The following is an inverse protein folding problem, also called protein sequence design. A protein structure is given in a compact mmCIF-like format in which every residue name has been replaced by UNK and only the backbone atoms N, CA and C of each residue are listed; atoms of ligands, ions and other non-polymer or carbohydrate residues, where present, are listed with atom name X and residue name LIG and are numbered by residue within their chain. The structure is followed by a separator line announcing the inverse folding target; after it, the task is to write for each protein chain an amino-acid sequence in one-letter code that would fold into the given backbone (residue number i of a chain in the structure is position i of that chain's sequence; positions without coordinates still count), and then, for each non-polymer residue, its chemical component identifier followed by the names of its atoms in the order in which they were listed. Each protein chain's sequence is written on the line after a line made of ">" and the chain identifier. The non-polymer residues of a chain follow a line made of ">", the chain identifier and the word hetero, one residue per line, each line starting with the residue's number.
data_IF_332326532512
#
_entry.id   IF_332326532512
#
_cell.length_a   1.000
_cell.length_b   1.000
_cell.length_c   1.000
_cell.angle_alpha   90.00
_cell.angle_beta   90.00
_cell.angle_gamma   90.00
#
_symmetry.space_group_name_H-M   'P 1'
#
loop_
_entity.id
_entity.type
_entity.pdbx_description
1 polymer ?
#
# COMPACT_ATOMS: atom_id res chain seq x y z
N UNK A 1 13.06 12.19 -11.97
CA UNK A 1 12.88 12.63 -10.44
C UNK A 1 11.66 11.99 -10.00
N UNK A 2 11.77 10.84 -8.74
CA UNK A 2 10.80 9.92 -8.84
C UNK A 2 9.73 10.55 -8.21
N UNK A 3 7.94 10.29 -8.33
CA UNK A 3 7.20 10.94 -8.06
C UNK A 3 6.03 10.09 -7.48
N UNK A 4 5.07 10.75 -6.72
CA UNK A 4 4.11 10.13 -5.66
C UNK A 4 3.80 8.73 -6.54
N UNK A 5 3.22 9.56 -7.90
CA UNK A 5 2.56 8.35 -8.58
C UNK A 5 3.80 7.51 -8.96
N UNK A 6 4.52 7.76 -9.07
CA UNK A 6 5.56 6.55 -9.57
C UNK A 6 5.46 5.42 -8.79
N UNK A 7 5.85 5.44 -7.15
CA UNK A 7 6.12 4.82 -6.30
C UNK A 7 4.75 4.07 -5.98
N UNK A 8 3.22 5.10 -5.98
CA UNK A 8 2.12 4.15 -6.07
C UNK A 8 1.78 3.10 -7.24
N UNK A 9 2.18 3.72 -8.11
CA UNK A 9 2.14 2.77 -9.14
C UNK A 9 2.57 1.16 -9.05
N UNK A 10 3.85 1.10 -8.62
CA UNK A 10 4.92 0.22 -8.01
C UNK A 10 3.78 -0.61 -7.08
N UNK A 11 3.73 0.29 -5.91
CA UNK A 11 2.96 -0.83 -4.90
C UNK A 11 1.53 -1.34 -5.27
N UNK A 12 0.85 -0.45 -6.55
CA UNK A 12 -0.25 -1.19 -6.67
C UNK A 12 0.15 -2.49 -7.48
N UNK A 13 1.37 -2.94 -7.25
CA UNK A 13 1.82 -4.50 -8.56
C UNK A 13 1.64 -5.22 -6.75
N UNK A 14 1.79 -4.65 -5.93
CA UNK A 14 1.97 -5.88 -4.88
C UNK A 14 1.04 -6.28 -4.03
N UNK A 15 0.06 -7.53 -4.53
CA UNK A 15 -0.76 -7.95 -4.27
C UNK A 15 -1.08 -8.83 -2.73
N UNK A 16 -2.02 -8.22 -2.14
CA UNK A 16 -2.43 -9.14 -0.99
C UNK A 16 -3.22 -10.52 -0.73
N UNK A 17 -1.77 -11.35 -0.78
CA UNK A 17 -2.71 -13.05 -0.63
C UNK A 17 -3.29 -13.81 -0.10
N UNK A 18 -4.12 -13.05 0.65
CA UNK A 18 -5.20 -13.37 1.92
C UNK A 18 -6.35 -12.95 1.17
N UNK A 19 -6.38 -11.48 -0.01
CA UNK A 19 -6.91 -10.90 0.22
C UNK A 19 -7.48 -10.65 -1.68
N UNK A 20 -6.17 -11.05 -2.09
CA UNK A 20 -6.46 -11.44 -4.02
C UNK A 20 -6.58 -9.70 -4.20
N UNK A 21 -6.11 -8.63 -3.73
CA UNK A 21 -6.09 -7.17 -4.21
C UNK A 21 -4.61 -6.27 -4.06
N UNK A 22 -4.47 -5.51 -5.05
CA UNK A 22 -3.41 -4.86 -4.29
C UNK A 22 -3.20 -4.05 -3.06
N UNK A 23 -2.06 -4.16 -2.33
CA UNK A 23 -2.18 -3.43 -1.18
C UNK A 23 -2.51 -1.71 -1.63
N UNK A 24 -2.64 -0.85 -2.81
CA UNK A 24 -3.26 0.08 -2.53
C UNK A 24 -4.59 0.24 -3.25
N UNK A 25 -5.35 -0.84 -3.23
CA UNK A 25 -6.52 -0.81 -3.87
C UNK A 25 -7.38 -1.16 -2.55
N UNK A 26 -6.72 -1.49 -1.43
CA UNK A 26 -7.22 -1.80 -0.40
C UNK A 26 -7.39 -0.68 0.88
N UNK A 27 -6.33 0.05 0.65
CA UNK A 27 -6.21 1.47 0.93
C UNK A 27 -5.41 1.02 2.19
N UNK A 28 -4.35 -0.04 2.01
CA UNK A 28 -3.19 -0.22 3.26
C UNK A 28 -2.16 0.87 3.27
N UNK A 29 -1.64 1.75 1.97
CA UNK A 29 -0.53 2.78 1.97
C UNK A 29 -1.37 4.36 2.64
N UNK A 30 -0.70 4.77 3.68
CA UNK A 30 -1.52 5.50 4.61
C UNK A 30 -0.42 7.12 3.97
N UNK A 31 0.79 6.70 3.74
CA UNK A 31 1.64 8.00 3.67
C UNK A 31 2.77 7.21 2.29
N UNK A 32 2.99 8.14 1.57
CA UNK A 32 4.62 8.20 0.84
C UNK A 32 5.18 9.52 0.70
N UNK A 33 6.44 9.66 1.52
CA UNK A 33 7.46 10.56 1.49
C UNK A 33 8.72 10.50 0.86
N UNK A 34 8.89 11.48 0.01
CA UNK A 34 9.88 11.20 -0.80
C UNK A 34 11.08 12.29 -0.42
N UNK A 35 12.29 11.31 0.03
CA UNK A 35 13.07 12.42 0.55
C UNK A 35 14.16 12.28 -0.61
N UNK A 36 15.41 12.89 0.14
CA UNK A 36 16.71 13.51 -0.58
C UNK A 36 16.29 13.59 -2.48
N UNK A 37 15.78 14.02 -3.08
CA UNK A 37 15.39 14.39 -4.42
C UNK A 37 14.72 13.01 -4.81
N UNK A 38 14.37 12.08 -4.23
CA UNK A 38 14.14 10.85 -4.75
C UNK A 38 14.53 9.59 -4.69
N UNK A 39 16.00 9.75 -3.97
CA UNK A 39 16.84 8.76 -3.31
C UNK A 39 16.34 7.95 -2.31
N UNK A 40 15.64 8.20 -1.37
CA UNK A 40 15.14 7.73 -0.11
C UNK A 40 13.52 8.04 -0.33
N UNK A 41 12.97 6.45 -0.24
CA UNK A 41 11.81 6.79 -0.16
C UNK A 41 11.02 6.34 1.06
N UNK A 42 10.29 7.27 1.52
CA UNK A 42 9.34 6.16 3.11
C UNK A 42 8.07 6.04 2.96
N UNK A 43 7.74 4.61 2.76
CA UNK A 43 5.75 4.19 3.02
C UNK A 43 6.00 4.08 4.43
N UNK A 44 4.70 4.94 4.87
CA UNK A 44 3.76 4.33 6.35
C UNK A 44 2.73 3.16 5.32
N UNK A 45 2.69 2.21 5.81
CA UNK A 45 1.47 1.16 5.69
C UNK A 45 0.85 0.38 6.86
N UNK A 46 -0.09 -0.11 6.57
CA UNK A 46 -1.35 -0.78 7.49
C UNK A 46 -0.94 -1.84 6.83
N UNK A 47 -1.55 -3.25 7.71
CA UNK A 47 -2.75 -4.17 7.35
C UNK A 47 -3.91 -4.55 8.07
N UNK A 48 -4.49 -5.54 6.69
CA UNK A 48 -5.94 -6.01 7.04
C UNK A 48 -6.00 -6.58 8.61
N UNK A 49 -4.95 -7.56 9.22
CA UNK A 49 -4.91 -8.02 10.19
C UNK A 49 -3.19 -8.41 10.91
N UNK A 50 -3.28 -7.66 12.00
CA UNK A 50 -2.45 -7.80 13.37
C UNK A 50 -1.66 -9.29 13.10
N UNK A 51 -0.74 -9.73 13.22
CA UNK A 51 0.11 -11.16 13.84
C UNK A 51 0.65 -11.97 13.07
N UNK A 52 0.32 -12.13 11.47
CA UNK A 52 0.16 -13.20 10.37
C UNK A 52 1.68 -13.04 10.12
N UNK A 53 2.13 -14.43 9.56
CA UNK A 53 3.52 -14.15 9.12
C UNK A 53 3.59 -13.82 8.16
N UNK A 54 2.36 -13.37 7.20
CA UNK A 54 2.59 -12.84 5.81
C UNK A 54 3.29 -11.03 6.14
N UNK A 55 2.97 -10.71 7.29
CA UNK A 55 3.58 -9.33 7.54
C UNK A 55 4.76 -8.74 7.04
N UNK A 56 5.54 -9.92 7.26
CA UNK A 56 6.99 -9.61 6.55
C UNK A 56 7.74 -9.47 5.54
N UNK A 57 6.55 -10.68 4.75
CA UNK A 57 6.58 -10.55 3.45
C UNK A 57 6.09 -9.82 2.55
N UNK A 58 5.22 -9.05 3.28
CA UNK A 58 4.06 -8.05 1.89
C UNK A 58 5.20 -6.95 2.38
N UNK A 59 5.75 -6.59 3.66
CA UNK A 59 6.60 -5.40 3.83
C UNK A 59 7.85 -5.30 3.06
N UNK A 60 8.26 -6.43 2.63
CA UNK A 60 9.55 -6.87 2.04
C UNK A 60 9.31 -6.85 0.42
N UNK A 61 7.84 -7.02 0.26
CA UNK A 61 7.61 -7.10 -1.34
C UNK A 61 7.38 -5.85 -1.80
N UNK A 62 6.73 -5.00 -1.14
CA UNK A 62 6.24 -3.28 -0.81
C UNK A 62 7.96 -3.03 -1.27
N UNK A 63 8.49 -2.72 -0.55
CA UNK A 63 10.38 -2.01 -0.13
C UNK A 63 10.79 -2.66 -1.61
N UNK A 64 10.87 -3.77 -1.86
CA UNK A 64 11.27 -4.38 -3.25
C UNK A 64 10.93 -3.75 -4.10
N UNK A 65 9.86 -3.67 -4.55
CA UNK A 65 8.94 -2.94 -5.38
C UNK A 65 9.28 -1.31 -6.02
N UNK A 66 9.46 -0.74 -4.33
CA UNK A 66 9.85 0.87 -4.29
C UNK A 66 11.26 0.49 -4.87
N UNK A 67 12.17 -0.16 -4.64
CA UNK A 67 13.96 -0.12 -4.93
C UNK A 67 13.68 -0.37 -6.32
N UNK A 68 13.22 -0.93 -7.07
CA UNK A 68 12.93 -1.45 -8.18
C UNK A 68 12.79 -0.06 -9.32
N UNK A 69 12.56 1.29 -8.92
CA UNK A 69 12.68 2.50 -9.37
C UNK A 69 13.58 3.56 -9.75
N UNK A 70 13.57 3.25 -10.84
CA UNK A 70 15.17 4.24 -11.38
C UNK A 70 15.51 5.54 -10.33
N UNK A 71 16.72 5.27 -9.60
CA UNK A 71 17.31 6.33 -9.18
C UNK A 71 16.80 6.38 -7.12
N UNK A 72 15.96 5.46 -7.27
CA UNK A 72 15.82 4.80 -5.60
C UNK A 72 17.32 4.65 -5.29
N UNK A 73 17.81 4.95 -4.48
CA UNK A 73 18.93 4.15 -3.47
C UNK A 73 18.30 3.08 -1.99
N UNK A 74 17.47 3.84 -1.23
CA UNK A 74 16.32 3.10 -0.56
C UNK A 74 14.90 3.07 -0.39
N UNK A 75 14.38 2.11 0.33
CA UNK A 75 13.05 2.19 0.70
C UNK A 75 12.89 2.08 2.00
N UNK A 76 11.89 2.31 3.02
CA UNK A 76 11.77 2.21 4.11
C UNK A 76 10.35 2.10 4.27
N UNK A 77 9.92 0.74 5.09
CA UNK A 77 8.51 0.53 5.44
C UNK A 77 8.21 0.71 6.23
N UNK A 78 7.36 1.37 6.71
CA UNK A 78 6.74 1.53 8.67
C UNK A 78 5.32 0.75 8.57
N UNK A 79 5.76 0.10 9.19
CA UNK A 79 3.97 -0.99 9.53
C UNK A 79 3.86 0.47 10.65
N UNK A 80 2.66 0.93 10.48
CA UNK A 80 1.69 1.93 11.44
C UNK A 80 0.43 1.27 11.27
N UNK A 81 -0.02 1.31 12.89
CA UNK A 81 -1.64 0.54 13.09
C UNK A 81 -2.83 1.49 13.50
N UNK A 82 -2.40 2.84 13.85
CA UNK A 82 -2.99 3.77 14.38
C UNK A 82 -3.15 4.97 12.95
N UNK A 83 -4.38 5.55 11.49
CA UNK A 83 -5.83 4.64 12.02
C UNK A 83 -5.75 3.24 12.24
N UNK A 84 -6.72 2.61 12.66
CA UNK A 84 -6.64 1.34 12.50
C UNK A 84 -7.15 1.01 10.97
N UNK A 85 -7.32 0.14 10.23
CA UNK A 85 -7.73 -0.15 8.83
C UNK A 85 -8.98 -0.92 9.25
N UNK A 86 -10.08 -0.65 7.93
CA UNK A 86 -11.03 -0.92 7.71
C UNK A 86 -11.60 -0.88 6.23
N UNK A 87 -12.90 -1.57 6.42
CA UNK A 87 -13.34 -1.46 4.43
C UNK A 87 -13.35 -0.48 4.00
N UNK A 88 -14.19 0.52 4.75
CA UNK A 88 -14.69 1.76 3.80
C UNK A 88 -13.22 2.62 3.42
N UNK A 89 -12.36 2.54 3.89
CA UNK A 89 -10.54 2.59 3.03
C UNK A 89 -10.47 1.95 1.64
N UNK A 90 -11.21 1.30 1.67
CA UNK A 90 -10.82 0.26 0.11
C UNK A 90 -11.14 1.67 -0.66
N UNK A 91 -10.34 1.44 -1.91
CA UNK A 91 -10.96 2.52 -3.10
C UNK A 91 -11.72 1.95 -3.93
N UNK A 92 -12.58 3.08 -4.14
CA UNK A 92 -13.50 3.43 -5.07
C UNK A 92 -13.50 2.42 -6.24
N UNK A 93 -12.42 2.51 -7.01
CA UNK A 93 -11.97 1.83 -8.13
C UNK A 93 -12.23 0.45 -8.13
N UNK A 94 -12.23 -0.10 -6.82
CA UNK A 94 -11.99 -1.27 -6.05
C UNK A 94 -13.68 -1.83 -5.94
N UNK A 95 -14.17 -0.89 -4.80
CA UNK A 95 -15.86 -0.82 -4.78
C UNK A 95 -16.36 -1.16 -6.14
N UNK A 96 -16.75 -0.49 -7.14
CA UNK A 96 -16.93 -0.46 -8.18
C UNK A 96 -17.10 -2.01 -9.28
N UNK A 97 -15.53 -2.21 -8.89
CA UNK A 97 -15.41 -3.39 -9.78
C UNK A 97 -15.80 -5.00 -9.14
N UNK A 98 -15.91 -4.51 -7.94
CA UNK A 98 -16.67 -5.45 -7.34
C UNK A 98 -17.61 -6.12 -6.80
N UNK A 99 -18.98 -4.60 -6.64
CA UNK A 99 -19.70 -4.57 -6.59
C UNK A 99 -20.12 -4.46 -5.27
N UNK A 100 -18.89 -4.14 -4.26
CA UNK A 100 -19.52 -4.14 -3.27
C UNK A 100 -20.34 -2.69 -2.83
N UNK A 101 -21.46 -2.97 -3.21
CA UNK A 101 -23.05 -2.20 -2.51
C UNK A 101 -22.57 -1.97 -1.31
N UNK A 102 -22.12 -0.40 -0.93
CA UNK A 102 -22.70 0.36 0.26
C UNK A 102 -23.67 -0.35 0.39
N UNK A 103 -24.22 -0.95 1.41
CA UNK A 103 -25.29 -1.11 1.74
C UNK A 103 -26.18 0.94 2.35
N UNK A 104 -26.46 1.13 1.63
CA UNK A 104 -27.32 2.21 1.84
C UNK A 104 -28.38 1.91 2.73
N UNK A 105 -28.03 2.51 3.88
CA UNK A 105 -28.95 2.11 4.94
C UNK A 105 -30.50 2.30 4.49
N UNK A 106 -30.79 1.40 4.79
CA UNK A 106 -32.97 1.48 4.65
C UNK A 106 -32.82 0.31 5.61
#
# INVERSE_FOLDING_TARGET
>A
MVKKEDVMAKLKEVIDPEIGFSIVDLGLIYNVDIQNQGKKIVVDMTLTVKGCPLQYALTNMAKQKVEELEGVEEAVINLVWDPPWNPSMISDELKKRFGYATEDGK
#
